data_IF_556989392122
#
_entry.id   IF_556989392122
#
_cell.length_a   1.000
_cell.length_b   1.000
_cell.length_c   1.000
_cell.angle_alpha   90.00
_cell.angle_beta   90.00
_cell.angle_gamma   90.00
#
_symmetry.space_group_name_H-M   'P 1'
#
loop_
_entity.id
_entity.type
_entity.pdbx_description
1 polymer ?
#
# COMPACT_ATOMS: atom_id res chain seq x y z
N UNK A 1 -0.05 22.09 -0.24
CA UNK A 1 0.05 20.62 -0.03
C UNK A 1 1.38 19.72 -0.82
N UNK A 2 2.90 19.76 -0.98
CA UNK A 2 3.66 19.19 -1.63
C UNK A 2 3.46 18.08 -2.40
N UNK A 3 2.91 17.60 -3.65
CA UNK A 3 2.68 16.71 -4.02
C UNK A 3 4.07 15.42 -4.20
N UNK A 4 3.90 14.40 -3.63
CA UNK A 4 5.03 13.52 -4.04
C UNK A 4 5.66 13.28 -4.79
N UNK A 5 7.34 13.25 -4.72
CA UNK A 5 8.06 13.15 -6.16
C UNK A 5 7.68 11.97 -6.58
N UNK A 6 8.07 12.50 -8.29
CA UNK A 6 7.72 11.31 -9.17
C UNK A 6 8.61 10.18 -9.05
N UNK A 7 9.58 9.94 -8.58
CA UNK A 7 10.86 8.67 -8.02
C UNK A 7 10.17 7.99 -7.26
N UNK A 8 9.71 8.20 -6.11
CA UNK A 8 9.05 8.23 -5.08
C UNK A 8 7.70 7.24 -4.83
N UNK A 9 6.45 8.23 -6.03
CA UNK A 9 5.34 7.91 -6.48
C UNK A 9 5.68 6.43 -7.01
N UNK A 10 6.60 6.09 -7.80
CA UNK A 10 6.81 5.11 -9.14
C UNK A 10 7.34 4.12 -8.13
N UNK A 11 8.46 4.17 -7.11
CA UNK A 11 9.29 3.27 -6.36
C UNK A 11 7.74 2.79 -5.13
N UNK A 12 7.30 3.44 -5.00
CA UNK A 12 5.76 3.20 -3.84
C UNK A 12 4.78 2.19 -4.97
N UNK A 13 4.71 2.74 -6.26
CA UNK A 13 3.47 2.00 -6.61
C UNK A 13 4.14 0.86 -7.63
N UNK A 14 5.56 0.64 -7.65
CA UNK A 14 6.19 -0.30 -8.26
C UNK A 14 6.03 -1.47 -7.13
N UNK A 15 6.18 -1.52 -5.84
CA UNK A 15 6.48 -2.10 -4.68
C UNK A 15 5.19 -2.74 -4.44
N UNK A 16 3.93 -1.51 -4.05
CA UNK A 16 1.99 -2.01 -4.21
C UNK A 16 2.29 -2.76 -5.11
N UNK A 17 2.64 -2.90 -6.92
CA UNK A 17 2.14 -3.97 -7.52
C UNK A 17 2.37 -5.10 -7.85
N UNK A 18 4.05 -4.95 -7.16
CA UNK A 18 4.69 -6.46 -6.99
C UNK A 18 3.79 -6.61 -5.99
N UNK A 19 3.62 -6.42 -4.77
CA UNK A 19 2.98 -6.90 -3.43
C UNK A 19 1.37 -7.71 -4.15
N UNK A 20 0.83 -7.48 -5.15
CA UNK A 20 -0.43 -7.58 -5.58
C UNK A 20 0.21 -8.84 -6.49
N UNK A 21 1.09 -9.22 -6.29
CA UNK A 21 1.55 -10.57 -7.41
C UNK A 21 1.51 -9.95 -9.03
N UNK A 22 1.49 -8.89 -9.32
CA UNK A 22 1.51 -8.41 -10.51
C UNK A 22 2.51 -8.12 -11.34
N UNK A 23 2.55 -7.41 -12.13
CA UNK A 23 3.95 -7.00 -13.18
C UNK A 23 4.05 -5.79 -13.39
N UNK A 24 4.41 -5.08 -12.60
CA UNK A 24 5.09 -3.89 -12.67
C UNK A 24 5.18 -3.04 -13.59
N UNK A 25 6.31 -3.57 -14.21
CA UNK A 25 6.08 -3.12 -15.60
C UNK A 25 5.39 -3.44 -17.06
N UNK A 26 4.83 -4.24 -16.97
CA UNK A 26 3.32 -4.52 -17.20
C UNK A 26 2.12 -3.58 -17.59
N UNK A 27 2.14 -3.16 -15.45
CA UNK A 27 1.18 -1.93 -15.48
C UNK A 27 1.44 -0.77 -16.25
N UNK A 28 2.92 -0.29 -15.73
CA UNK A 28 3.37 0.81 -16.19
C UNK A 28 3.38 0.93 -17.90
N UNK A 29 3.48 -0.14 -18.49
CA UNK A 29 3.48 0.08 -19.51
C UNK A 29 2.16 0.46 -20.35
N UNK A 30 0.45 -0.04 -19.68
CA UNK A 30 -0.27 -0.38 -19.63
C UNK A 30 -1.12 1.07 -19.68
N UNK A 31 -0.11 2.05 -18.57
CA UNK A 31 -0.64 3.24 -18.18
C UNK A 31 0.74 4.07 -19.33
N UNK A 32 1.61 3.79 -19.92
CA UNK A 32 2.03 4.67 -20.76
C UNK A 32 3.08 5.40 -19.95
N UNK A 33 3.48 4.64 -18.71
CA UNK A 33 4.65 5.18 -18.24
C UNK A 33 5.93 4.56 -18.29
N UNK A 34 7.18 5.70 -18.74
CA UNK A 34 8.13 4.95 -18.72
C UNK A 34 9.22 4.94 -17.65
N UNK A 35 9.50 3.76 -16.89
CA UNK A 35 9.95 4.12 -16.06
C UNK A 35 11.24 4.33 -15.62
N UNK A 36 12.15 4.40 -16.62
CA UNK A 36 13.61 4.34 -16.63
C UNK A 36 13.55 5.91 -16.92
N UNK A 37 13.10 6.71 -17.77
CA UNK A 37 12.67 8.00 -17.93
C UNK A 37 12.60 8.70 -16.80
N UNK A 38 11.38 8.48 -15.85
CA UNK A 38 10.82 8.67 -14.80
C UNK A 38 11.94 8.67 -13.57
N UNK A 39 12.54 7.49 -13.36
CA UNK A 39 13.37 7.40 -12.56
C UNK A 39 14.79 8.37 -13.00
N UNK A 40 14.92 8.56 -14.29
CA UNK A 40 16.04 9.47 -14.56
C UNK A 40 15.44 11.04 -14.43
N UNK A 41 14.68 11.31 -14.23
CA UNK A 41 13.89 12.39 -13.90
C UNK A 41 14.02 13.11 -15.43
N UNK A 42 13.77 12.30 -16.47
CA UNK A 42 13.78 13.31 -17.84
C UNK A 42 12.88 12.96 -18.35
N UNK A 43 11.93 12.65 -18.07
CA UNK A 43 10.38 12.75 -18.30
C UNK A 43 9.35 12.61 -16.72
N UNK A 44 8.62 13.80 -16.28
CA UNK A 44 7.61 13.55 -15.46
C UNK A 44 6.07 13.01 -15.54
N UNK A 45 5.46 12.03 -14.54
CA UNK A 45 4.25 11.69 -14.50
C UNK A 45 3.25 13.09 -15.16
N UNK A 46 2.38 12.48 -15.93
CA UNK A 46 1.23 13.22 -16.36
C UNK A 46 0.24 13.08 -15.29
N UNK A 47 -0.67 14.15 -15.13
CA UNK A 47 -1.70 14.68 -14.08
C UNK A 47 -2.61 13.08 -14.26
N UNK A 48 -2.75 12.28 -15.38
CA UNK A 48 -3.76 11.44 -15.05
C UNK A 48 -2.72 10.27 -14.31
N UNK A 49 -1.45 9.99 -14.62
CA UNK A 49 -0.88 9.08 -14.27
C UNK A 49 -0.56 8.88 -13.31
N UNK A 50 -0.08 9.89 -12.27
CA UNK A 50 -0.34 10.17 -11.14
C UNK A 50 -1.58 9.78 -10.15
N UNK A 51 -2.52 10.64 -11.09
CA UNK A 51 -4.07 10.30 -10.47
C UNK A 51 -3.97 8.46 -10.46
N UNK A 52 -3.84 8.11 -11.27
CA UNK A 52 -3.73 6.32 -11.81
C UNK A 52 -3.16 5.32 -10.50
N UNK A 53 -1.93 6.11 -10.55
CA UNK A 53 -0.47 5.32 -9.31
C UNK A 53 -1.12 5.44 -7.89
N UNK A 54 -2.05 6.49 -7.86
CA UNK A 54 -2.47 7.32 -6.66
C UNK A 54 -3.58 5.95 -5.72
N UNK A 55 -4.72 5.67 -6.84
CA UNK A 55 -5.29 4.85 -6.62
C UNK A 55 -4.97 3.34 -6.15
N UNK A 56 -4.04 2.85 -6.34
CA UNK A 56 -3.13 2.43 -5.73
C UNK A 56 -3.43 1.77 -3.66
N UNK A 57 -3.86 2.95 -3.47
CA UNK A 57 -3.68 2.69 -2.30
C UNK A 57 -4.85 3.71 -1.68
N UNK A 58 -5.25 3.67 -0.38
CA UNK A 58 -6.59 4.50 0.41
C UNK A 58 -6.34 5.41 0.13
N UNK A 59 -7.35 6.61 0.44
CA UNK A 59 -6.97 7.93 1.08
C UNK A 59 -5.57 8.24 2.25
N UNK A 60 -6.10 7.20 3.24
CA UNK A 60 -5.25 7.28 4.79
C UNK A 60 -3.92 6.93 4.16
N UNK A 61 -3.55 5.84 3.32
CA UNK A 61 -2.54 5.65 3.14
C UNK A 61 -1.57 6.35 2.45
N UNK A 62 -2.32 7.10 1.55
CA UNK A 62 -1.69 8.25 0.60
C UNK A 62 -1.40 9.06 1.76
N UNK A 63 -2.14 9.82 2.11
CA UNK A 63 -1.29 10.61 3.74
C UNK A 63 -0.46 9.90 4.13
N UNK A 64 -0.54 9.06 4.50
CA UNK A 64 0.25 8.29 5.54
C UNK A 64 1.71 8.10 4.89
N UNK A 65 2.04 8.10 3.75
CA UNK A 65 3.08 7.51 2.57
C UNK A 65 3.41 9.05 2.75
N UNK A 66 3.16 9.86 2.09
CA UNK A 66 3.49 11.83 2.09
C UNK A 66 3.91 11.88 3.36
N UNK A 67 3.46 11.60 4.88
CA UNK A 67 3.81 11.61 6.10
C UNK A 67 5.03 11.30 6.53
N UNK A 68 5.28 10.10 6.22
CA UNK A 68 6.43 9.34 6.62
C UNK A 68 7.88 8.91 5.92
N UNK A 69 7.58 9.03 4.46
CA UNK A 69 8.61 8.63 3.40
C UNK A 69 9.49 10.26 3.34
N UNK A 70 10.78 9.65 4.08
CA UNK A 70 11.99 10.86 3.91
C UNK A 70 12.78 9.99 2.72
N UNK A 71 12.89 11.22 2.08
CA UNK A 71 13.45 10.59 0.30
C UNK A 71 14.88 10.70 0.84
N UNK A 72 15.70 11.24 2.21
CA UNK A 72 17.15 11.25 2.48
C UNK A 72 17.21 10.17 3.60
N UNK A 73 16.36 8.97 4.15
CA UNK A 73 16.84 7.89 4.78
C UNK A 73 17.41 7.01 3.92
N UNK A 74 18.35 6.39 4.42
CA UNK A 74 18.91 4.97 4.04
C UNK A 74 17.66 3.70 4.22
N UNK A 75 16.31 3.74 4.70
CA UNK A 75 16.08 2.97 4.67
C UNK A 75 14.72 3.12 3.34
N UNK A 76 14.43 2.02 2.55
CA UNK A 76 13.57 2.08 1.26
C UNK A 76 12.43 2.27 1.50
N UNK A 77 11.86 3.22 0.76
CA UNK A 77 10.09 3.60 0.57
C UNK A 77 9.27 2.77 0.80
N UNK A 78 9.07 1.61 0.28
CA UNK A 78 7.84 0.44 0.69
C UNK A 78 8.36 0.28 1.90
N UNK A 79 9.75 0.02 2.94
CA UNK A 79 9.96 -0.28 4.46
C UNK A 79 9.24 0.98 5.11
N UNK A 80 9.91 2.18 4.63
CA UNK A 80 8.79 3.01 5.69
C UNK A 80 7.20 3.50 5.68
N UNK A 81 6.92 2.65 4.49
CA UNK A 81 6.14 2.99 4.47
C UNK A 81 5.00 1.64 5.19
N UNK A 82 5.69 0.60 4.90
CA UNK A 82 4.86 -0.40 5.53
C UNK A 82 5.12 -1.18 6.96
N UNK A 83 5.94 -0.53 7.68
CA UNK A 83 6.57 -0.29 8.89
C UNK A 83 5.34 1.07 9.86
N UNK A 84 5.51 2.39 9.54
CA UNK A 84 4.27 2.89 9.56
C UNK A 84 2.67 2.60 9.42
N UNK A 85 2.38 1.88 8.61
CA UNK A 85 1.11 0.95 7.96
C UNK A 85 0.99 0.28 9.55
N UNK A 86 1.75 -0.75 9.68
CA UNK A 86 1.70 -1.70 10.26
C UNK A 86 1.67 -1.20 12.36
N UNK A 87 1.88 -0.43 12.30
CA UNK A 87 2.06 0.60 13.82
C UNK A 87 0.74 1.50 13.92
N UNK A 88 0.27 2.19 12.73
CA UNK A 88 -1.37 2.26 12.93
C UNK A 88 -2.10 1.34 12.47
N UNK A 89 -2.23 0.34 12.28
CA UNK A 89 -3.26 -0.81 12.09
C UNK A 89 -2.72 -1.82 13.50
N UNK A 90 -1.94 -1.54 14.33
CA UNK A 90 -1.75 -2.09 15.17
C UNK A 90 -2.35 -1.34 16.37
N UNK A 91 -2.46 -0.42 16.79
CA UNK A 91 -3.05 0.92 17.49
C UNK A 91 -4.61 0.87 17.29
N UNK A 92 -4.66 0.56 15.62
CA UNK A 92 -6.62 0.82 15.55
C UNK A 92 -7.10 -0.77 15.69
N UNK A 93 -6.24 -1.94 15.64
CA UNK A 93 -6.64 -3.32 16.10
C UNK A 93 -7.04 -2.52 17.69
N UNK A 94 -6.80 -1.79 18.76
CA UNK A 94 -7.09 -1.99 19.89
C UNK A 94 -8.18 -1.04 20.55
N UNK A 95 -8.55 -0.43 19.57
CA UNK A 95 -10.06 0.63 19.67
C UNK A 95 -11.23 -0.57 19.05
N UNK A 96 -12.53 0.04 19.71
CA UNK A 96 -13.56 -0.58 19.61
C UNK A 96 -14.45 0.06 18.34
N UNK A 97 -14.01 0.82 17.78
CA UNK A 97 -14.15 1.32 16.35
C UNK A 97 -14.12 0.84 15.26
N UNK A 98 -12.72 0.03 15.01
CA UNK A 98 -12.18 -0.66 14.47
C UNK A 98 -13.26 -1.75 14.06
N UNK A 99 -12.92 -2.10 12.71
CA UNK A 99 -13.53 -3.29 12.19
C UNK A 99 -12.71 -3.93 10.88
N UNK A 100 -12.67 -5.13 11.18
CA UNK A 100 -11.79 -5.81 10.20
C UNK A 100 -12.71 -6.78 8.61
N UNK A 101 -12.06 -6.45 7.87
CA UNK A 101 -12.53 -7.53 6.77
C UNK A 101 -11.74 -7.81 5.52
N UNK A 102 -11.98 -9.32 5.36
CA UNK A 102 -11.42 -9.95 3.73
C UNK A 102 -11.94 -9.66 2.52
N UNK A 103 -11.22 -9.36 1.76
CA UNK A 103 -11.70 -9.50 0.68
C UNK A 103 -11.29 -10.19 -0.28
N UNK A 104 -11.62 -11.29 -1.31
CA UNK A 104 -10.63 -11.82 -2.25
C UNK A 104 -10.59 -10.43 -3.48
N UNK A 105 -9.62 -11.22 -4.23
CA UNK A 105 -9.26 -9.79 -5.69
C UNK A 105 -10.29 -10.72 -7.06
N UNK A 106 -11.44 -11.46 -6.94
CA UNK A 106 -12.45 -12.18 -7.53
C UNK A 106 -11.59 -13.49 -7.97
N UNK A 107 -10.83 -13.92 -7.30
CA UNK A 107 -9.92 -15.09 -8.01
C UNK A 107 -8.91 -14.88 -8.85
N UNK A 108 -8.57 -13.07 -9.53
CA UNK A 108 -7.71 -12.85 -10.44
C UNK A 108 -5.98 -12.96 -10.12
N UNK A 109 -6.28 -12.56 -8.69
CA UNK A 109 -4.62 -13.40 -8.49
C UNK A 109 -4.33 -13.94 -7.01
N UNK A 110 -3.37 -14.34 -6.42
CA UNK A 110 -3.51 -15.48 -5.09
C UNK A 110 -3.49 -14.89 -4.40
N UNK A 111 -3.85 -13.84 -4.03
CA UNK A 111 -3.83 -12.85 -3.19
C UNK A 111 -5.72 -12.58 -2.01
N UNK A 112 -4.95 -12.02 -1.43
CA UNK A 112 -6.45 -11.62 0.04
C UNK A 112 -6.37 -10.26 0.89
N UNK A 113 -6.82 -9.64 0.50
CA UNK A 113 -6.81 -7.94 1.27
C UNK A 113 -7.37 -7.94 2.62
N UNK A 114 -6.75 -7.67 3.69
CA UNK A 114 -6.92 -7.60 4.88
C UNK A 114 -7.41 -6.34 4.99
N UNK A 115 -8.54 -5.74 5.13
CA UNK A 115 -8.86 -4.31 5.22
C UNK A 115 -9.51 -4.31 6.68
N UNK A 116 -8.42 -2.79 7.08
CA UNK A 116 -8.90 -2.61 8.33
C UNK A 116 -9.84 -1.61 8.66
N UNK A 117 -10.80 -0.96 8.98
CA UNK A 117 -11.54 0.05 8.83
C UNK A 117 -12.33 0.82 10.19
N UNK A 118 -11.04 1.91 10.36
CA UNK A 118 -11.33 2.77 11.28
C UNK A 118 -12.80 3.40 11.67
N UNK A 119 -13.59 3.54 12.31
CA UNK A 119 -14.76 4.15 11.82
C UNK A 119 -14.97 5.82 12.64
N UNK A 120 -15.08 6.97 12.14
CA UNK A 120 -15.30 7.85 13.23
C UNK A 120 -16.50 8.65 13.77
N UNK A 121 -17.18 8.59 12.13
CA UNK A 121 -18.99 8.85 12.22
C UNK A 121 -19.46 7.89 10.97
N UNK A 122 -20.88 7.76 10.30
CA UNK A 122 -21.21 7.52 9.61
C UNK A 122 -20.54 8.23 8.17
N UNK A 123 -20.08 7.75 7.01
CA UNK A 123 -19.41 8.22 6.10
C UNK A 123 -18.26 8.80 6.27
N UNK A 124 -17.84 8.79 7.73
CA UNK A 124 -16.46 9.36 7.87
C UNK A 124 -15.75 8.12 8.90
N UNK A 125 -14.48 7.29 7.75
CA UNK A 125 -13.95 6.68 8.13
C UNK A 125 -12.49 5.99 7.28
N UNK A 126 -11.54 5.82 8.20
CA UNK A 126 -10.11 5.76 7.41
C UNK A 126 -9.89 3.60 6.82
N UNK A 127 -9.77 3.85 5.79
CA UNK A 127 -9.24 2.51 5.93
C UNK A 127 -8.03 2.13 5.42
N UNK A 128 -7.01 1.19 6.35
CA UNK A 128 -5.83 0.55 5.56
C UNK A 128 -6.09 -1.02 5.03
N UNK A 129 -5.26 -1.09 3.74
CA UNK A 129 -5.76 -2.36 2.98
C UNK A 129 -4.25 -3.20 3.18
N UNK A 130 -3.95 -4.20 3.74
CA UNK A 130 -3.05 -5.33 3.70
C UNK A 130 -3.33 -6.22 2.81
N UNK A 131 -2.20 -6.14 1.72
CA UNK A 131 -2.36 -7.18 0.52
C UNK A 131 -1.79 -8.08 1.53
N UNK A 132 -2.03 -9.74 1.18
CA UNK A 132 -1.45 -10.57 1.69
C UNK A 132 -1.73 -12.00 0.96
N UNK A 133 -0.92 -13.24 0.70
CA UNK A 133 -0.67 -14.14 -0.20
C UNK A 133 -2.08 -15.03 0.52
N UNK A 134 -2.64 -15.37 -0.29
CA UNK A 134 -4.30 -16.06 -0.05
C UNK A 134 -3.49 -17.49 0.87
N UNK A 135 -2.51 -18.13 0.79
CA UNK A 135 -2.18 -19.05 1.37
C UNK A 135 -1.53 -18.96 2.94
N UNK A 136 -1.00 -17.56 3.07
CA UNK A 136 -0.54 -17.20 4.33
C UNK A 136 -2.10 -17.14 5.40
N UNK A 137 -3.13 -16.09 4.66
CA UNK A 137 -4.22 -15.64 5.58
C UNK A 137 -4.91 -17.26 5.80
N UNK A 138 -4.76 -17.84 4.68
CA UNK A 138 -5.39 -19.54 5.07
C UNK A 138 -4.83 -20.56 6.61
N UNK A 139 -3.45 -19.68 6.39
CA UNK A 139 -2.39 -20.74 7.13
C UNK A 139 -2.58 -20.13 8.46
N UNK A 140 -3.23 -19.33 8.75
CA UNK A 140 -2.89 -18.20 10.26
C UNK A 140 -4.18 -17.48 11.05
N UNK A 141 -5.63 -18.69 10.10
CA UNK A 141 -6.72 -18.44 10.62
C UNK A 141 -7.09 -17.39 10.26
N UNK A 142 -6.92 -16.27 9.74
CA UNK A 142 -7.75 -14.90 9.40
C UNK A 142 -7.66 -14.16 10.49
N UNK A 143 -6.55 -14.39 11.63
CA UNK A 143 -6.22 -13.40 13.04
C UNK A 143 -5.78 -12.50 12.18
N UNK A 144 -6.27 -10.97 12.69
CA UNK A 144 -5.52 -9.66 11.95
C UNK A 144 -3.79 -9.82 12.37
N UNK A 145 -4.15 -9.49 13.84
CA UNK A 145 -2.84 -9.88 14.71
C UNK A 145 -1.74 -10.33 14.45
N UNK A 146 -2.06 -11.73 14.11
CA UNK A 146 -0.93 -12.92 13.31
C UNK A 146 -0.55 -12.65 12.00
N UNK A 147 -1.54 -12.25 11.13
CA UNK A 147 -1.15 -11.54 9.79
C UNK A 147 -0.21 -10.21 9.56
N UNK A 148 -0.69 -8.95 11.03
CA UNK A 148 0.51 -7.87 11.25
C UNK A 148 1.72 -8.11 11.20
N UNK A 149 1.83 -9.50 12.34
CA UNK A 149 2.67 -9.72 12.66
C UNK A 149 4.04 -10.36 11.42
N UNK A 150 3.36 -11.16 10.82
CA UNK A 150 4.13 -12.35 9.91
C UNK A 150 4.17 -11.41 9.15
N UNK A 151 3.54 -9.91 8.72
CA UNK A 151 3.64 -8.84 7.99
C UNK A 151 4.89 -7.62 8.14
N UNK A 152 4.87 -7.77 9.31
CA UNK A 152 6.09 -7.51 9.87
C UNK A 152 7.70 -8.09 9.83
N UNK A 153 7.20 -9.62 10.31
CA UNK A 153 8.89 -10.54 9.34
C UNK A 153 8.94 -10.52 8.47
N UNK A 154 8.18 -9.59 6.74
CA UNK A 154 8.95 -10.00 5.92
C UNK A 154 9.41 -8.56 5.35
N UNK A 155 9.52 -7.46 6.48
CA UNK A 155 10.34 -6.37 6.10
C UNK A 155 11.82 -6.67 6.50
N UNK A 156 12.13 -7.48 7.62
CA UNK A 156 13.61 -7.87 8.10
C UNK A 156 13.92 -8.75 7.17
#
# INVERSE_FOLDING_TARGET
MNDMDDQILLQLASSAITQRMQDAEKVFDALGIDGVAVMSRSQALTALQRRQLRRLFTDYEWMLAQKVIDPESAIPVWNQFQEAKLVVARQWLALSNTTTKFLDDAGKTPVMHLQLRLTYAPNLADVLDFVLPQQVVQRLESKPLALLTWSKEQLE
#
